data_IF_161943381856
#
_entry.id   IF_161943381856
#
_cell.length_a   1.000
_cell.length_b   1.000
_cell.length_c   1.000
_cell.angle_alpha   90.00
_cell.angle_beta   90.00
_cell.angle_gamma   90.00
#
_symmetry.space_group_name_H-M   'P 1'
#
loop_
_entity.id
_entity.type
_entity.pdbx_description
1 polymer ?
#
# COMPACT_ATOMS: atom_id res chain seq x y z
N UNK A 1 61.00 29.50 -15.18
CA UNK A 1 60.38 28.70 -14.41
C UNK A 1 58.75 29.61 -14.53
N UNK A 2 57.81 29.27 -14.75
CA UNK A 2 56.46 30.16 -14.56
C UNK A 2 55.94 30.05 -13.34
N UNK A 3 55.86 31.00 -12.62
CA UNK A 3 55.25 31.07 -11.05
C UNK A 3 54.09 31.16 -11.37
N UNK A 4 53.01 30.02 -11.10
CA UNK A 4 51.32 30.14 -11.20
C UNK A 4 51.04 31.30 -10.07
N UNK A 5 50.60 32.20 -10.39
CA UNK A 5 49.84 33.41 -9.13
C UNK A 5 48.56 32.18 -9.04
N UNK A 6 48.63 31.59 -7.46
CA UNK A 6 47.68 31.41 -7.07
C UNK A 6 46.61 32.82 -6.37
N UNK A 7 45.96 32.92 -7.16
CA UNK A 7 44.90 33.56 -7.29
C UNK A 7 43.91 33.15 -5.87
N UNK A 8 43.98 33.58 -4.79
CA UNK A 8 43.30 33.49 -3.57
C UNK A 8 42.14 33.97 -3.89
N UNK A 9 41.19 33.05 -3.88
CA UNK A 9 39.58 33.51 -3.60
C UNK A 9 39.50 34.68 -2.63
N UNK A 10 38.89 35.80 -3.05
CA UNK A 10 38.62 36.99 -2.10
C UNK A 10 38.09 36.09 -1.14
N UNK A 11 38.01 36.29 0.06
CA UNK A 11 37.55 35.97 1.64
C UNK A 11 36.30 36.17 1.22
N UNK A 12 35.67 37.00 0.34
CA UNK A 12 34.24 37.47 0.30
C UNK A 12 33.69 36.95 -0.67
N UNK A 13 34.11 36.48 -1.54
CA UNK A 13 33.69 35.22 -2.34
C UNK A 13 33.28 34.33 -1.80
N UNK A 14 34.50 33.43 -1.04
CA UNK A 14 34.05 32.17 -0.27
C UNK A 14 33.17 32.38 0.50
N UNK A 15 32.76 33.34 1.42
CA UNK A 15 31.88 33.70 1.95
C UNK A 15 30.27 33.39 1.53
N UNK A 16 30.27 33.82 0.00
CA UNK A 16 29.39 34.28 -0.68
C UNK A 16 28.36 32.86 -1.22
N UNK A 17 29.57 32.22 -1.48
CA UNK A 17 29.78 30.82 -1.98
C UNK A 17 28.98 30.05 -0.59
N UNK A 18 29.63 29.79 0.28
CA UNK A 18 29.09 29.47 1.74
C UNK A 18 27.68 29.70 2.21
N UNK A 19 27.24 30.69 2.02
CA UNK A 19 25.97 31.35 2.80
C UNK A 19 25.24 30.84 1.45
N UNK A 20 25.33 30.75 -0.08
CA UNK A 20 24.59 30.47 -1.14
C UNK A 20 24.48 28.62 -0.87
N UNK A 21 25.39 27.86 -0.68
CA UNK A 21 25.37 26.86 -0.26
C UNK A 21 24.82 26.26 1.11
N UNK A 22 24.54 27.11 2.07
CA UNK A 22 23.90 27.01 3.09
C UNK A 22 22.36 26.60 3.17
N UNK A 23 22.06 28.07 2.50
CA UNK A 23 20.63 28.04 2.15
C UNK A 23 20.16 27.42 0.97
N UNK A 24 21.01 26.87 0.21
CA UNK A 24 20.23 25.59 -0.71
C UNK A 24 20.08 24.19 -0.18
N UNK A 25 21.27 23.91 0.86
CA UNK A 25 20.95 23.03 1.64
C UNK A 25 20.08 22.82 2.20
N UNK A 26 19.84 23.90 3.32
CA UNK A 26 18.23 23.91 4.14
C UNK A 26 17.12 23.59 3.30
N UNK A 27 16.76 24.67 2.07
CA UNK A 27 15.08 24.18 1.49
C UNK A 27 15.51 22.86 0.95
N UNK A 28 16.65 22.26 0.47
CA UNK A 28 16.66 20.40 0.13
C UNK A 28 16.34 20.09 1.29
N UNK A 29 16.63 20.32 2.41
CA UNK A 29 16.03 19.37 3.79
C UNK A 29 14.90 19.21 4.18
N UNK A 30 14.50 20.61 4.50
CA UNK A 30 13.04 20.66 4.46
C UNK A 30 12.36 20.34 3.61
N UNK A 31 12.37 20.15 1.93
CA UNK A 31 11.51 19.95 1.17
C UNK A 31 11.51 18.38 1.21
N UNK A 32 12.75 17.70 1.70
CA UNK A 32 13.07 16.48 1.51
C UNK A 32 12.36 15.37 3.07
N UNK A 33 12.18 16.34 3.64
CA UNK A 33 11.51 16.01 5.35
C UNK A 33 10.28 16.05 5.36
N UNK A 34 9.75 17.46 4.50
CA UNK A 34 8.43 17.59 4.33
C UNK A 34 7.54 16.32 3.08
N UNK A 35 8.36 15.94 2.09
CA UNK A 35 8.06 14.93 1.27
C UNK A 35 8.31 13.70 1.66
N UNK A 36 8.91 13.60 2.75
CA UNK A 36 9.03 12.29 3.68
C UNK A 36 7.78 11.65 4.77
N UNK A 37 7.65 13.25 5.58
CA UNK A 37 6.49 13.32 6.29
C UNK A 37 4.89 12.98 5.71
N UNK A 38 4.85 13.46 4.24
CA UNK A 38 3.69 13.39 3.60
C UNK A 38 3.54 11.47 3.22
N UNK A 39 4.63 11.19 2.65
CA UNK A 39 4.48 9.78 2.50
C UNK A 39 4.12 8.89 3.34
N UNK A 40 5.07 8.59 4.62
CA UNK A 40 4.48 8.52 5.65
C UNK A 40 3.55 8.60 6.23
N UNK A 41 2.90 9.60 6.04
CA UNK A 41 1.52 9.89 6.39
C UNK A 41 0.36 9.07 5.63
N UNK A 42 0.88 8.50 4.68
CA UNK A 42 0.51 7.72 4.01
C UNK A 42 -0.10 6.05 4.85
N UNK A 43 -0.77 5.79 5.45
CA UNK A 43 -1.11 4.46 6.01
C UNK A 43 -2.13 4.15 5.15
N UNK A 44 -1.55 3.01 4.30
CA UNK A 44 -2.10 1.54 3.96
C UNK A 44 -3.15 0.81 4.61
N UNK A 45 -3.83 0.69 5.03
CA UNK A 45 -5.00 -0.50 5.57
C UNK A 45 -5.92 -0.94 5.51
N UNK A 46 -5.87 -2.13 5.60
CA UNK A 46 -6.83 -2.97 4.47
C UNK A 46 -7.57 -3.94 6.03
N UNK A 47 -8.61 -3.90 5.80
CA UNK A 47 -9.28 -4.84 6.89
C UNK A 47 -10.40 -6.03 5.60
N UNK A 48 -9.94 -7.14 5.74
CA UNK A 48 -10.97 -8.40 5.06
C UNK A 48 -11.73 -9.17 6.34
N UNK A 49 -12.56 -9.20 5.50
CA UNK A 49 -13.91 -9.72 6.47
C UNK A 49 -14.55 -10.46 5.43
N UNK A 50 -14.24 -12.28 5.76
CA UNK A 50 -14.95 -13.48 4.60
C UNK A 50 -16.32 -14.14 5.73
N UNK A 51 -17.23 -13.60 4.42
CA UNK A 51 -18.27 -14.80 5.12
C UNK A 51 -18.68 -15.85 4.26
N UNK A 52 -18.79 -17.25 4.81
CA UNK A 52 -19.15 -17.95 4.01
C UNK A 52 -20.85 -18.08 4.01
N UNK A 53 -21.63 -18.17 3.14
CA UNK A 53 -23.13 -18.06 2.76
C UNK A 53 -23.47 -19.63 2.20
N UNK A 54 -23.77 -20.65 2.93
CA UNK A 54 -24.29 -21.74 1.77
C UNK A 54 -25.71 -21.84 2.07
N UNK A 55 -26.32 -21.91 0.54
CA UNK A 55 -28.19 -21.67 0.52
C UNK A 55 -27.95 -23.03 -0.36
N UNK A 56 -28.35 -24.09 0.52
CA UNK A 56 -29.07 -25.77 -0.34
C UNK A 56 -27.79 -26.09 -0.66
N UNK A 57 -28.29 -26.26 -1.98
CA UNK A 57 -26.91 -27.11 -3.07
C UNK A 57 -25.50 -26.16 -3.70
N UNK A 58 -25.59 -24.72 -2.89
CA UNK A 58 -24.61 -24.06 -3.72
C UNK A 58 -24.07 -23.51 -2.37
N UNK A 59 -22.54 -23.31 -2.47
CA UNK A 59 -21.70 -22.57 -1.54
C UNK A 59 -21.38 -21.50 -1.72
N UNK A 60 -20.99 -20.09 -1.62
CA UNK A 60 -20.55 -18.92 -2.07
C UNK A 60 -19.84 -18.25 -0.66
N UNK A 61 -18.58 -17.91 -0.97
CA UNK A 61 -17.46 -17.15 -0.28
C UNK A 61 -17.70 -15.84 -0.61
N UNK A 62 -17.99 -14.71 0.43
CA UNK A 62 -18.58 -12.96 0.35
C UNK A 62 -16.92 -12.48 1.02
N UNK A 63 -16.22 -11.78 0.05
CA UNK A 63 -15.39 -11.20 0.78
C UNK A 63 -15.21 -10.11 0.31
N UNK A 64 -15.14 -9.38 2.10
CA UNK A 64 -15.52 -7.87 2.02
C UNK A 64 -14.50 -7.41 2.31
N UNK A 65 -13.70 -5.61 1.55
CA UNK A 65 -12.27 -5.34 1.61
C UNK A 65 -12.65 -3.99 1.97
N UNK A 66 -12.09 -3.65 2.88
CA UNK A 66 -12.34 -2.58 3.47
C UNK A 66 -11.04 -1.90 3.56
N UNK A 67 -10.82 -0.54 2.73
CA UNK A 67 -9.95 0.45 3.08
C UNK A 67 -10.09 1.46 4.11
N UNK A 68 -9.22 0.61 5.43
CA UNK A 68 -9.51 1.94 6.26
C UNK A 68 -8.44 2.95 6.29
N UNK A 69 -7.09 3.16 5.39
CA UNK A 69 -6.00 3.58 4.93
C UNK A 69 -6.71 4.94 4.55
N UNK A 70 -5.34 5.50 4.18
CA UNK A 70 -5.63 7.64 3.76
C UNK A 70 -5.12 7.14 2.13
N UNK A 71 -4.59 6.21 1.46
CA UNK A 71 -4.57 5.90 0.31
C UNK A 71 -5.37 4.91 -0.51
N UNK A 72 -5.43 4.97 -1.83
CA UNK A 72 -5.87 3.89 -2.39
C UNK A 72 -5.47 2.35 -2.41
N UNK A 73 -5.96 1.63 -2.26
CA UNK A 73 -5.50 0.31 -2.25
C UNK A 73 -5.76 -0.60 -3.65
N UNK A 74 -4.39 -1.38 -4.79
CA UNK A 74 -4.99 -2.27 -5.47
C UNK A 74 -5.43 -3.44 -4.80
N UNK A 75 -6.28 -3.97 -5.51
CA UNK A 75 -6.61 -5.80 -4.97
C UNK A 75 -6.36 -6.25 -6.23
N UNK A 76 -5.42 -6.78 -6.89
CA UNK A 76 -4.47 -7.49 -7.88
C UNK A 76 -5.88 -8.84 -7.80
N UNK A 77 -5.24 -9.41 -7.20
CA UNK A 77 -5.81 -10.82 -6.80
C UNK A 77 -6.21 -11.35 -5.36
N UNK A 78 -7.20 -12.35 -5.34
CA UNK A 78 -7.50 -12.81 -3.93
C UNK A 78 -6.92 -14.71 -4.03
N UNK A 79 -6.22 -15.31 -3.17
CA UNK A 79 -6.21 -16.50 -3.30
C UNK A 79 -7.17 -17.00 -1.80
N UNK A 80 -8.04 -17.73 -2.49
CA UNK A 80 -9.03 -18.70 -1.13
C UNK A 80 -8.32 -20.11 -1.54
N UNK A 81 -7.97 -20.87 -0.37
CA UNK A 81 -7.40 -22.05 -0.09
C UNK A 81 -8.78 -23.20 0.27
N UNK A 82 -9.09 -23.75 0.44
CA UNK A 82 -9.58 -24.70 0.57
C UNK A 82 -9.44 -26.77 0.91
N UNK A 83 -9.75 -27.41 1.54
CA UNK A 83 -9.62 -28.69 2.02
C UNK A 83 -8.82 -29.76 0.94
N UNK A 84 -8.35 -29.62 -0.23
CA UNK A 84 -7.58 -30.12 -1.72
C UNK A 84 -7.18 -29.39 -2.63
N UNK A 85 -8.06 -28.13 -2.70
CA UNK A 85 -7.57 -27.18 -3.74
C UNK A 85 -7.25 -25.55 -3.39
N UNK A 86 -6.76 -24.73 -4.18
CA UNK A 86 -6.68 -23.40 -4.12
C UNK A 86 -6.88 -23.11 -5.45
N UNK A 87 -7.27 -21.96 -5.38
CA UNK A 87 -8.15 -20.73 -6.35
C UNK A 87 -7.16 -19.32 -6.62
N UNK A 88 -6.76 -18.81 -7.67
CA UNK A 88 -6.72 -17.43 -7.35
C UNK A 88 -7.97 -16.70 -8.34
N UNK A 89 -8.78 -15.80 -7.60
CA UNK A 89 -9.48 -14.71 -7.97
C UNK A 89 -8.95 -13.98 -8.66
N UNK A 90 -9.25 -13.08 -9.91
CA UNK A 90 -8.39 -12.32 -10.65
C UNK A 90 -9.69 -10.85 -9.61
N UNK A 91 -8.98 -9.78 -9.58
CA UNK A 91 -10.08 -9.03 -8.66
C UNK A 91 -9.66 -7.49 -9.96
N UNK A 92 -8.36 -6.81 -10.02
CA UNK A 92 -8.00 -5.78 -10.44
C UNK A 92 -8.44 -4.96 -9.85
N UNK A 93 -8.93 -4.96 -8.93
CA UNK A 93 -9.89 -3.83 -8.55
C UNK A 93 -9.10 -2.12 -7.43
N UNK A 94 -9.41 -1.12 -7.69
CA UNK A 94 -8.68 0.18 -6.73
C UNK A 94 -10.13 0.21 -6.00
N UNK A 95 -9.45 0.23 -4.54
CA UNK A 95 -10.22 0.55 -3.52
C UNK A 95 -9.79 2.03 -2.91
N UNK A 96 -10.30 3.02 -3.44
CA UNK A 96 -10.26 4.51 -2.53
C UNK A 96 -10.45 4.11 -1.09
N UNK A 97 -9.52 5.15 -0.67
CA UNK A 97 -9.45 5.47 1.27
C UNK A 97 -10.84 5.73 1.36
N UNK A 98 -11.08 4.75 2.48
CA UNK A 98 -12.54 4.88 3.22
C UNK A 98 -13.37 4.12 1.93
N UNK A 99 -13.47 3.24 1.10
CA UNK A 99 -14.22 2.84 0.39
C UNK A 99 -13.99 1.50 1.14
N UNK A 100 -15.50 0.62 0.51
CA UNK A 100 -15.68 -0.85 0.80
C UNK A 100 -16.05 -1.41 -0.60
N UNK A 101 -15.11 -2.59 -0.79
CA UNK A 101 -15.43 -3.37 -2.19
C UNK A 101 -15.50 -4.76 -1.94
N UNK A 102 -16.67 -5.44 -2.28
CA UNK A 102 -17.31 -6.78 -1.95
C UNK A 102 -17.23 -7.65 -3.40
N UNK A 103 -16.29 -8.51 -3.22
CA UNK A 103 -16.62 -10.15 -4.41
C UNK A 103 -17.04 -10.62 -3.82
N UNK A 104 -18.31 -12.18 -4.75
CA UNK A 104 -18.60 -13.19 -4.30
C UNK A 104 -17.96 -14.05 -5.00
N UNK A 105 -17.51 -15.26 -4.47
CA UNK A 105 -17.02 -16.43 -4.87
C UNK A 105 -17.55 -17.27 -4.71
N UNK A 106 -18.33 -17.77 -5.74
CA UNK A 106 -19.49 -18.75 -5.90
C UNK A 106 -18.65 -20.49 -6.25
N UNK A 107 -19.61 -21.64 -5.80
CA UNK A 107 -19.94 -22.72 -6.34
C UNK A 107 -19.66 -22.70 -7.70
N UNK A 108 -20.26 -22.07 -8.67
CA UNK A 108 -20.45 -22.48 -10.27
C UNK A 108 -18.92 -22.19 -10.40
N UNK A 109 -17.73 -21.12 -9.81
CA UNK A 109 -16.44 -21.09 -10.37
C UNK A 109 -15.41 -21.90 -10.00
N UNK A 110 -15.77 -21.83 -8.67
CA UNK A 110 -14.60 -23.17 -7.76
C UNK A 110 -15.88 -24.30 -7.55
N UNK A 111 -15.39 -25.40 -8.45
CA UNK A 111 -15.92 -26.83 -8.12
C UNK A 111 -15.45 -27.18 -7.10
N UNK A 112 -16.10 -28.04 -6.17
CA UNK A 112 -16.46 -28.79 -5.22
C UNK A 112 -15.99 -27.23 -3.67
N UNK A 113 -16.08 -26.15 -4.11
CA UNK A 113 -16.30 -25.50 -2.98
C UNK A 113 -17.20 -25.63 -1.74
N UNK A 114 -17.16 -26.21 -0.74
CA UNK A 114 -18.03 -26.57 0.66
C UNK A 114 -17.24 -25.42 1.79
N UNK A 115 -18.83 -25.20 2.34
CA UNK A 115 -18.43 -24.61 3.68
C UNK A 115 -19.03 -25.51 4.63
N UNK A 116 -18.10 -26.18 5.52
CA UNK A 116 -18.19 -27.05 6.84
C UNK A 116 -19.03 -25.70 7.89
N UNK A 117 -20.20 -25.95 8.49
CA UNK A 117 -20.37 -24.82 9.61
C UNK A 117 -19.50 -25.21 10.36
N UNK A 118 -18.81 -23.85 10.68
CA UNK A 118 -18.25 -23.66 11.85
C UNK A 118 -18.82 -23.51 12.86
N UNK A 119 -18.72 -24.60 13.99
CA UNK A 119 -19.62 -24.42 15.54
C UNK A 119 -18.54 -22.91 15.81
N UNK A 120 -19.02 -21.92 16.15
CA UNK A 120 -18.53 -20.76 16.82
C UNK A 120 -17.72 -21.37 18.62
N UNK A 121 -16.53 -22.29 18.61
CA UNK A 121 -16.03 -22.52 19.88
C UNK A 121 -16.13 -21.15 21.01
N UNK A 122 -16.95 -20.53 21.76
CA UNK A 122 -16.25 -19.67 22.03
C UNK A 122 -15.20 -19.90 23.03
N UNK A 123 -13.84 -19.09 22.87
CA UNK A 123 -12.83 -19.44 23.97
C UNK A 123 -12.86 -18.11 24.70
#
# INVERSE_FOLDING_TARGET
MRTRARRGISPVIAVLIMVAAAISLGSFAYWYTMSYAKASSQAASLVVEATAVASGSKSALQVTFKNTGTTSITIERVWVSHDGNSFWHHVGKDVAAGATYSVTVSSDEVPDLSFTRGVATAS
#
